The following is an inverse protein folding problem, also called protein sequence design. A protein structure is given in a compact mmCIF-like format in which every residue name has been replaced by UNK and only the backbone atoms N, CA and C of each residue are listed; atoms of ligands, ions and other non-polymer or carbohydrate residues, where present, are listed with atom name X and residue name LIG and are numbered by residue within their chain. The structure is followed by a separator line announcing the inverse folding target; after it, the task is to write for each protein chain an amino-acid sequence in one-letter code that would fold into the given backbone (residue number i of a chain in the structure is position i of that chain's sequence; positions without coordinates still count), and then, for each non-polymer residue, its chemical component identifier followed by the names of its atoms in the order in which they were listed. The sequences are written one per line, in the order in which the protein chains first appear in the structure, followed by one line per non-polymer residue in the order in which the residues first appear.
data_IF_811101130949
#
_entry.id   IF_811101130949
#
_cell.length_a   1.000
_cell.length_b   1.000
_cell.length_c   1.000
_cell.angle_alpha   90.00
_cell.angle_beta   90.00
_cell.angle_gamma   90.00
#
_symmetry.space_group_name_H-M   'P 1'
#
loop_
_entity.id
_entity.type
_entity.pdbx_description
1 polymer ?
#
# COMPACT_ATOMS: atom_id res chain seq x y z
N UNK A 1 -14.42 7.94 -24.57
CA UNK A 1 -15.46 7.68 -25.53
C UNK A 1 -14.71 8.28 -26.97
N UNK A 2 -15.00 9.55 -26.60
CA UNK A 2 -14.39 10.47 -28.26
C UNK A 2 -13.06 10.12 -28.70
N UNK A 3 -12.10 9.35 -28.42
CA UNK A 3 -10.79 9.14 -29.11
C UNK A 3 -11.05 7.80 -29.71
N UNK A 4 -12.07 6.79 -29.26
CA UNK A 4 -12.08 5.71 -30.07
C UNK A 4 -12.58 5.94 -31.38
N UNK A 5 -13.39 6.66 -31.61
CA UNK A 5 -14.14 7.52 -33.08
C UNK A 5 -13.14 8.32 -34.05
N UNK A 6 -11.80 8.41 -33.03
CA UNK A 6 -10.53 8.90 -33.79
C UNK A 6 -9.92 7.99 -34.58
N UNK A 7 -9.71 6.36 -33.92
CA UNK A 7 -9.01 5.82 -34.92
C UNK A 7 -9.34 5.28 -36.10
N UNK A 8 -8.29 5.75 -37.31
CA UNK A 8 -8.56 5.47 -38.68
C UNK A 8 -9.01 3.74 -38.31
N UNK A 9 -10.38 3.61 -39.27
CA UNK A 9 -10.74 2.01 -39.63
C UNK A 9 -9.97 1.25 -40.21
N UNK A 10 -8.57 1.37 -40.94
CA UNK A 10 -7.62 0.50 -41.48
C UNK A 10 -7.12 0.28 -40.59
N UNK A 11 -6.65 0.96 -39.11
CA UNK A 11 -6.10 0.03 -38.09
C UNK A 11 -6.77 -0.39 -36.95
N UNK A 12 -8.42 -0.26 -37.12
CA UNK A 12 -9.58 -1.30 -36.51
C UNK A 12 -9.35 -2.02 -37.21
N UNK A 13 -9.43 -2.29 -38.64
CA UNK A 13 -8.93 -3.42 -39.22
C UNK A 13 -7.84 -4.90 -38.78
N UNK A 14 -6.92 -4.00 -38.91
CA UNK A 14 -5.55 -4.92 -38.23
C UNK A 14 -5.92 -5.78 -37.13
N UNK A 15 -6.92 -5.63 -35.87
CA UNK A 15 -7.04 -6.02 -34.25
C UNK A 15 -8.68 -6.73 -34.75
N UNK A 16 -9.10 -6.63 -35.82
CA UNK A 16 -9.95 -7.33 -35.50
C UNK A 16 -10.50 -8.37 -35.69
N UNK A 17 -9.88 -9.26 -36.26
CA UNK A 17 -9.71 -11.03 -36.36
C UNK A 17 -9.22 -11.26 -34.71
N UNK A 18 -8.16 -10.84 -34.39
CA UNK A 18 -7.61 -10.96 -33.23
C UNK A 18 -8.80 -11.06 -31.99
N UNK A 19 -9.59 -9.35 -31.94
CA UNK A 19 -10.44 -9.19 -31.34
C UNK A 19 -11.96 -9.89 -31.02
N UNK A 20 -12.01 -10.36 -31.87
CA UNK A 20 -12.98 -11.59 -32.36
C UNK A 20 -12.88 -13.09 -31.97
N UNK A 21 -11.64 -13.59 -32.02
CA UNK A 21 -11.47 -14.21 -31.20
C UNK A 21 -11.03 -14.62 -29.89
N UNK A 22 -10.72 -13.45 -29.21
CA UNK A 22 -10.30 -13.18 -27.66
C UNK A 22 -11.97 -12.74 -26.93
N UNK A 23 -12.32 -12.26 -27.83
CA UNK A 23 -14.19 -12.34 -27.12
C UNK A 23 -14.58 -13.78 -27.14
N UNK A 24 -14.51 -14.44 -28.07
CA UNK A 24 -15.20 -15.88 -27.85
C UNK A 24 -14.58 -16.64 -26.75
N UNK A 25 -13.09 -16.40 -26.63
CA UNK A 25 -12.37 -17.05 -25.85
C UNK A 25 -12.96 -16.61 -24.33
N UNK A 26 -12.67 -15.53 -24.14
CA UNK A 26 -13.22 -15.12 -23.01
C UNK A 26 -14.23 -14.55 -22.44
N UNK A 27 -15.00 -13.94 -23.59
CA UNK A 27 -16.43 -12.69 -23.13
C UNK A 27 -15.76 -11.37 -23.26
N UNK A 28 -16.98 -10.69 -23.93
CA UNK A 28 -16.41 -9.12 -24.97
C UNK A 28 -15.81 -8.23 -23.35
N UNK A 29 -16.73 -8.54 -21.78
CA UNK A 29 -16.04 -7.73 -20.73
C UNK A 29 -15.13 -8.06 -20.24
N UNK A 30 -14.75 -9.22 -20.79
CA UNK A 30 -13.65 -9.64 -19.48
C UNK A 30 -12.24 -10.00 -20.43
N UNK A 31 -12.27 -9.56 -22.09
CA UNK A 31 -11.40 -9.37 -23.03
C UNK A 31 -10.76 -7.85 -22.89
N UNK A 32 -12.10 -7.09 -22.91
CA UNK A 32 -11.36 -5.45 -22.85
C UNK A 32 -11.07 -5.13 -21.53
N UNK A 33 -11.88 -5.45 -20.18
CA UNK A 33 -10.95 -4.90 -19.11
C UNK A 33 -9.73 -5.74 -19.25
N UNK A 34 -9.15 -7.04 -19.58
CA UNK A 34 -7.95 -7.53 -19.54
C UNK A 34 -6.80 -6.66 -20.46
N UNK A 35 -7.92 -6.14 -21.80
CA UNK A 35 -6.48 -5.28 -22.38
C UNK A 35 -6.60 -3.95 -22.07
N UNK A 36 -7.65 -3.52 -21.34
CA UNK A 36 -7.35 -2.11 -20.96
C UNK A 36 -6.02 -2.12 -19.40
N UNK A 37 -6.15 -2.95 -18.98
CA UNK A 37 -5.33 -3.23 -18.03
C UNK A 37 -3.81 -3.82 -18.49
N UNK A 38 -3.76 -4.20 -19.63
CA UNK A 38 -2.30 -4.42 -20.56
C UNK A 38 -1.49 -3.26 -20.79
N UNK A 39 -2.77 -2.58 -21.54
CA UNK A 39 -2.47 -1.11 -22.11
C UNK A 39 -2.34 0.17 -21.33
N UNK A 40 -2.64 0.61 -19.95
CA UNK A 40 -2.95 0.92 -18.95
C UNK A 40 -1.09 0.89 -18.23
N UNK A 41 -1.12 -0.20 -18.67
CA UNK A 41 0.48 -0.99 -17.66
C UNK A 41 -0.33 -1.10 -15.96
N UNK A 42 -1.36 -1.41 -15.71
CA UNK A 42 -2.29 -2.05 -14.38
C UNK A 42 -2.11 -3.88 -14.73
N UNK A 43 -1.26 -4.05 -15.53
CA UNK A 43 -0.74 -5.64 -15.60
C UNK A 43 -0.48 -6.45 -14.52
N UNK A 44 0.39 -5.34 -13.38
CA UNK A 44 1.01 -5.63 -12.35
C UNK A 44 1.11 -4.34 -11.39
N UNK A 45 -0.04 -3.45 -10.83
CA UNK A 45 0.17 -2.69 -10.06
C UNK A 45 1.14 -3.72 -8.64
N UNK A 46 2.29 -3.41 -9.12
CA UNK A 46 3.77 -3.66 -7.95
C UNK A 46 3.08 -2.46 -6.92
N UNK A 47 2.30 -2.93 -5.85
CA UNK A 47 1.80 -2.55 -4.60
C UNK A 47 3.39 -2.23 -4.06
N UNK A 48 3.94 -0.84 -4.04
CA UNK A 48 4.55 -0.53 -3.32
C UNK A 48 4.36 0.26 -2.26
N UNK A 49 5.55 0.07 -1.03
CA UNK A 49 4.99 0.86 -0.30
C UNK A 49 4.78 2.74 0.20
N UNK A 50 3.52 3.52 0.22
CA UNK A 50 4.07 4.43 0.21
C UNK A 50 5.06 5.19 1.23
N UNK A 51 5.73 4.48 2.17
CA UNK A 51 6.39 5.35 3.09
C UNK A 51 7.92 5.37 2.57
N UNK A 52 8.37 4.11 1.54
CA UNK A 52 9.49 4.14 1.25
C UNK A 52 9.96 3.50 -0.05
N UNK A 53 8.76 3.34 -1.00
CA UNK A 53 8.50 2.83 -2.22
C UNK A 53 9.28 1.53 -2.61
N UNK A 54 9.86 0.82 -1.59
CA UNK A 54 9.49 -0.65 -1.75
C UNK A 54 8.65 -1.66 -2.36
N UNK A 55 9.14 -2.27 -3.43
CA UNK A 55 8.09 -2.80 -4.11
C UNK A 55 7.64 -4.51 -3.31
N UNK A 56 5.96 -5.02 -3.64
CA UNK A 56 5.70 -6.06 -2.81
C UNK A 56 4.91 -5.87 -1.69
N UNK A 57 5.14 -4.40 -0.97
CA UNK A 57 4.54 -3.95 -0.02
C UNK A 57 3.23 -3.08 -0.24
N UNK A 58 2.27 -3.02 0.82
CA UNK A 58 1.15 -2.12 0.71
C UNK A 58 0.96 -1.25 1.98
N UNK A 59 0.88 -0.16 1.76
CA UNK A 59 0.76 1.00 3.49
C UNK A 59 -1.07 0.62 3.96
N UNK A 60 -0.94 0.73 5.17
CA UNK A 60 -2.29 0.31 5.41
C UNK A 60 -1.99 1.85 6.76
N UNK A 61 -3.12 2.04 7.02
CA UNK A 61 -3.85 3.35 8.04
C UNK A 61 -4.34 2.38 9.00
N UNK A 62 -3.84 2.44 10.46
CA UNK A 62 -4.71 2.42 11.42
C UNK A 62 -5.15 3.73 11.99
N UNK A 63 -6.16 3.71 12.31
CA UNK A 63 -6.86 5.48 12.49
C UNK A 63 -6.88 4.95 14.68
N UNK A 64 -7.17 5.76 15.47
CA UNK A 64 -7.42 5.75 16.54
C UNK A 64 -8.42 6.74 16.97
N UNK A 65 -9.48 6.65 17.49
CA UNK A 65 -10.00 7.25 18.10
C UNK A 65 -9.78 8.78 19.04
N UNK A 66 -8.87 8.19 19.75
CA UNK A 66 -7.77 9.16 20.28
C UNK A 66 -6.38 8.74 20.59
N UNK A 67 -5.75 10.07 21.01
CA UNK A 67 -4.62 10.81 20.88
C UNK A 67 -4.16 9.35 21.32
N UNK A 68 -2.59 8.38 21.01
CA UNK A 68 -1.69 8.01 21.30
C UNK A 68 -0.47 8.35 21.25
N UNK A 69 -0.34 7.73 22.86
CA UNK A 69 1.14 8.31 23.47
C UNK A 69 2.26 7.21 23.15
N UNK A 70 2.28 6.44 22.89
CA UNK A 70 3.16 5.51 22.35
C UNK A 70 2.56 4.71 20.95
N UNK A 71 3.38 4.12 20.23
CA UNK A 71 3.25 3.14 19.24
C UNK A 71 2.76 1.44 19.60
N UNK A 72 3.74 1.62 20.93
CA UNK A 72 3.21 -0.09 21.36
C UNK A 72 1.40 -0.21 21.88
N UNK A 73 1.31 1.09 21.82
CA UNK A 73 -0.65 0.87 21.66
C UNK A 73 -1.22 0.73 20.97
N UNK A 74 -0.75 0.97 19.18
CA UNK A 74 -0.92 0.33 18.26
C UNK A 74 -0.45 -1.07 18.20
N UNK A 75 0.30 -1.55 18.37
CA UNK A 75 0.44 -2.99 18.56
C UNK A 75 -0.02 -3.86 18.66
N UNK A 76 -0.62 -3.51 20.12
CA UNK A 76 -1.68 -3.60 21.23
C UNK A 76 -3.08 -3.78 20.30
N UNK A 77 -3.22 -3.00 19.71
CA UNK A 77 -4.28 -3.21 19.08
C UNK A 77 -4.66 -4.30 17.57
N UNK A 78 -3.56 -4.30 16.82
CA UNK A 78 -3.27 -4.91 15.76
C UNK A 78 -2.91 -6.29 16.35
N UNK A 79 -2.18 -6.91 17.12
CA UNK A 79 -2.18 -8.16 17.96
C UNK A 79 -3.33 -8.66 18.79
N UNK A 80 -4.43 -7.60 19.04
CA UNK A 80 -5.68 -8.34 19.51
C UNK A 80 -6.43 -8.93 18.62
N UNK A 81 -6.56 -8.40 17.26
CA UNK A 81 -7.26 -9.02 16.34
C UNK A 81 -6.63 -10.02 15.14
N UNK A 82 -5.34 -9.85 14.98
CA UNK A 82 -4.46 -10.69 13.86
C UNK A 82 -3.63 -11.44 14.63
N UNK A 83 -3.65 -11.40 15.62
CA UNK A 83 -2.44 -12.35 16.46
C UNK A 83 -1.31 -11.72 16.93
N UNK A 84 -0.32 -12.73 17.84
CA UNK A 84 0.81 -11.90 18.05
C UNK A 84 1.58 -12.15 16.91
N UNK A 85 1.52 -12.78 15.81
CA UNK A 85 2.74 -13.12 14.94
C UNK A 85 2.77 -12.17 13.63
N UNK A 86 1.83 -11.25 14.05
CA UNK A 86 1.44 -9.84 12.98
C UNK A 86 2.42 -8.83 13.09
N UNK A 87 3.41 -9.10 13.93
CA UNK A 87 4.45 -7.98 14.48
C UNK A 87 5.84 -8.63 13.46
N UNK A 88 5.58 -9.62 12.88
CA UNK A 88 6.76 -9.93 11.95
C UNK A 88 6.19 -9.87 10.30
N UNK A 89 5.24 -9.51 10.19
CA UNK A 89 4.86 -8.98 9.04
C UNK A 89 4.68 -7.33 8.57
N UNK A 90 4.61 -6.37 9.67
CA UNK A 90 4.93 -5.36 9.63
C UNK A 90 6.00 -4.58 9.74
N UNK A 91 6.09 -3.74 9.00
CA UNK A 91 7.61 -2.98 8.75
C UNK A 91 6.57 -1.20 8.78
N UNK A 92 7.97 -0.57 9.04
CA UNK A 92 8.26 0.93 8.63
C UNK A 92 6.74 2.02 9.53
N UNK A 93 6.56 1.15 10.59
CA UNK A 93 5.24 2.00 11.45
C UNK A 93 5.47 2.61 12.17
N UNK A 94 4.79 3.97 11.75
CA UNK A 94 5.46 5.55 12.18
C UNK A 94 3.86 5.80 12.16
N UNK A 95 3.95 7.39 13.08
CA UNK A 95 2.63 7.64 13.57
C UNK A 95 2.69 8.82 12.39
N UNK A 96 1.18 8.68 12.47
CA UNK A 96 0.40 10.02 11.57
C UNK A 96 0.29 11.55 12.10
N UNK A 97 0.70 12.12 11.74
CA UNK A 97 0.55 13.42 12.28
C UNK A 97 -0.69 13.46 13.56
N UNK A 98 -0.59 14.36 14.77
CA UNK A 98 -1.07 14.12 15.56
C UNK A 98 -1.75 13.12 16.53
N UNK A 99 -0.87 12.43 16.40
CA UNK A 99 -0.89 10.59 16.64
C UNK A 99 -2.28 10.01 16.60
N UNK A 100 -3.14 10.34 16.37
CA UNK A 100 -4.35 9.57 16.31
C UNK A 100 -4.41 8.25 14.99
N UNK A 101 -2.85 8.00 14.54
CA UNK A 101 -3.30 6.80 13.71
C UNK A 101 -1.59 6.29 13.43
N UNK A 102 -1.64 5.45 13.02
CA UNK A 102 -0.26 5.12 12.24
C UNK A 102 -0.41 4.47 11.25
N UNK A 103 0.78 4.73 10.29
CA UNK A 103 0.77 4.01 9.12
C UNK A 103 2.09 3.22 8.87
N UNK A 104 1.92 1.80 8.17
CA UNK A 104 2.62 1.06 8.33
C UNK A 104 3.04 -0.13 6.88
N UNK A 105 3.57 -0.89 6.70
CA UNK A 105 3.65 -1.62 5.33
C UNK A 105 3.37 -3.10 5.70
N UNK A 106 2.71 -3.95 4.93
CA UNK A 106 2.41 -5.18 4.90
C UNK A 106 2.72 -5.48 3.76
N UNK A 107 3.34 -6.94 3.76
CA UNK A 107 3.80 -7.74 2.36
C UNK A 107 2.35 -7.93 1.84
N UNK A 108 2.17 -7.52 0.52
CA UNK A 108 0.81 -7.59 -0.53
C UNK A 108 0.25 -9.13 -0.36
N UNK A 109 1.21 -10.34 -0.17
CA UNK A 109 0.78 -11.62 0.34
C UNK A 109 -0.03 -11.84 1.67
N UNK A 110 -0.28 -10.61 2.62
CA UNK A 110 -0.45 -10.79 3.70
C UNK A 110 -1.80 -9.67 3.71
N UNK A 111 -1.62 -9.26 2.73
CA UNK A 111 -3.34 -7.69 3.01
C UNK A 111 -4.35 -8.15 3.11
N UNK A 112 -4.89 -8.90 2.04
CA UNK A 112 -6.16 -9.69 2.15
C UNK A 112 -6.27 -10.62 3.49
N UNK A 113 -5.33 -11.03 4.00
CA UNK A 113 -5.92 -12.02 5.43
C UNK A 113 -5.73 -11.18 6.57
N UNK A 114 -5.00 -9.83 6.12
CA UNK A 114 -5.31 -8.59 7.17
C UNK A 114 -6.87 -8.01 6.84
N UNK A 115 -6.89 -7.39 6.29
CA UNK A 115 -7.94 -6.84 5.96
C UNK A 115 -9.81 -7.94 6.05
N UNK A 116 -9.82 -9.48 5.86
CA UNK A 116 -10.42 -10.10 5.98
C UNK A 116 -10.96 -10.37 7.79
N UNK A 117 -9.79 -10.60 8.61
CA UNK A 117 -9.36 -10.91 10.20
C UNK A 117 -9.73 -9.78 10.51
N UNK A 118 -9.80 -8.37 10.28
CA UNK A 118 -10.14 -7.34 11.06
C UNK A 118 -11.27 -7.00 11.28
N UNK A 119 -11.41 -6.29 12.04
CA UNK A 119 -12.90 -5.95 12.25
C UNK A 119 -13.27 -4.38 13.33
N UNK A 120 -13.12 -3.48 12.27
CA UNK A 120 -13.53 -2.15 12.92
C UNK A 120 -14.32 -1.93 14.18
N UNK A 121 -13.93 -1.09 14.95
CA UNK A 121 -14.54 -0.53 16.32
C UNK A 121 -14.62 0.44 16.68
N UNK A 122 -15.39 1.02 18.28
CA UNK A 122 -15.51 2.21 17.86
C UNK A 122 -14.09 3.36 17.89
N UNK A 123 -13.09 2.01 18.67
CA UNK A 123 -11.75 2.99 18.85
C UNK A 123 -10.68 2.82 17.85
N UNK A 124 -10.57 1.61 16.89
CA UNK A 124 -9.97 1.72 16.00
C UNK A 124 -10.49 0.84 14.75
N UNK A 125 -10.11 1.60 13.56
CA UNK A 125 -10.41 1.43 12.01
C UNK A 125 -9.13 1.61 11.19
N UNK A 126 -9.44 0.27 9.99
CA UNK A 126 -7.96 -0.17 9.30
C UNK A 126 -8.84 0.30 8.29
N UNK A 127 -7.60 0.69 7.10
CA UNK A 127 -7.50 1.23 5.71
C UNK A 127 -6.61 0.73 4.78
N UNK A 128 -6.35 0.42 3.56
CA UNK A 128 -5.42 0.38 2.49
C UNK A 128 -4.86 1.90 2.58
N UNK A 129 -3.84 2.80 2.68
CA UNK A 129 -3.66 3.65 2.15
C UNK A 129 -3.81 3.66 1.00
N UNK A 130 -3.94 4.90 0.02
CA UNK A 130 -4.32 5.06 -1.16
C UNK A 130 -3.39 6.36 -1.53
N UNK A 131 -2.85 7.09 -0.59
CA UNK A 131 -2.14 8.23 -0.40
C UNK A 131 -1.36 8.19 1.12
N UNK A 132 -0.18 8.68 0.54
CA UNK A 132 0.85 8.92 2.00
C UNK A 132 -0.21 10.18 3.25
N UNK A 133 -0.18 9.69 4.30
CA UNK A 133 -0.60 10.61 5.20
C UNK A 133 0.43 10.94 5.45
N UNK A 134 0.01 12.26 5.93
CA UNK A 134 1.35 13.36 6.96
C UNK A 134 1.46 12.58 8.15
N UNK A 135 2.76 12.22 7.71
CA UNK A 135 3.72 11.21 9.10
C UNK A 135 4.35 12.33 10.01
N UNK A 136 4.21 11.62 11.13
CA UNK A 136 4.60 12.35 12.54
C UNK A 136 6.22 12.42 11.92
N UNK A 137 6.70 13.47 11.81
CA UNK A 137 8.37 13.63 11.71
C UNK A 137 9.20 13.15 12.77
N UNK A 138 9.90 12.04 12.48
CA UNK A 138 10.67 11.25 12.98
C UNK A 138 12.12 12.32 14.05
N UNK A 139 11.55 12.43 15.21
CA UNK A 139 12.83 13.64 15.73
C UNK A 139 13.97 12.27 15.93
N UNK A 140 14.02 11.18 14.87
CA UNK A 140 15.43 10.68 15.04
C UNK A 140 17.00 11.92 14.40
N UNK A 141 17.62 12.38 15.47
CA UNK A 141 18.60 12.74 14.49
C UNK A 141 19.33 12.27 13.87
N UNK A 142 19.91 12.29 12.55
CA UNK A 142 20.60 12.04 11.58
C UNK A 142 21.87 12.14 12.03
N UNK A 143 22.35 12.13 13.46
CA UNK A 143 23.90 11.96 13.86
C UNK A 143 24.79 10.98 13.09
N UNK A 144 24.93 11.34 12.33
CA UNK A 144 25.65 9.74 11.58
C UNK A 144 26.67 10.95 10.90
N UNK A 145 27.93 12.31 11.02
CA UNK A 145 29.10 12.30 10.67
C UNK A 145 30.07 12.58 12.10
N UNK A 146 30.87 11.48 11.81
CA UNK A 146 31.93 11.86 12.94
C UNK A 146 32.96 12.56 12.78
N UNK A 147 33.62 12.97 13.55
CA UNK A 147 34.98 13.67 14.34
C UNK A 147 35.68 13.38 15.38
N UNK A 148 36.79 13.00 15.99
CA UNK A 148 37.41 13.80 17.52
C UNK A 148 37.66 12.72 18.17
N UNK A 149 38.90 11.97 18.42
CA UNK A 149 39.02 11.14 19.42
C UNK A 149 39.63 12.26 20.68
N UNK A 150 39.54 11.43 21.95
CA UNK A 150 39.99 12.03 23.24
C UNK A 150 40.39 10.95 24.24
N UNK A 151 41.38 10.03 24.31
CA UNK A 151 42.02 9.64 25.51
C UNK A 151 42.24 10.49 26.27
N UNK A 152 41.75 10.32 27.71
CA UNK A 152 41.79 11.22 28.90
C UNK A 152 41.81 10.55 30.11
N UNK A 153 42.41 9.80 30.88
CA UNK A 153 42.57 9.57 32.38
C UNK A 153 42.22 10.82 33.13
N UNK A 154 41.46 10.15 34.23
CA UNK A 154 41.63 10.73 35.71
C UNK A 154 40.51 10.05 36.23
#
# INVERSE_FOLDING_TARGET
VRFLDSVPAVAVGYFREAAQELIQQRGAVEALAAALAHISGATSLEQRSLINSEPGFSSMILSCSQEMHSISFAWRGLKEQLGEEIDQHISHMVFIKGKKGVCFDVPVSKLKEVQEKWQDSRRWTLSTATQLPELEQSLRPNSGFGNGGGFGNR
#
